data_IF_285543726851
#
_entry.id   IF_285543726851
#
_cell.length_a   1.000
_cell.length_b   1.000
_cell.length_c   1.000
_cell.angle_alpha   90.00
_cell.angle_beta   90.00
_cell.angle_gamma   90.00
#
_symmetry.space_group_name_H-M   'P 1'
#
loop_
_entity.id
_entity.type
_entity.pdbx_description
1 polymer ?
#
# COMPACT_ATOMS: atom_id res chain seq x y z
N UNK A 1 22.53 -0.98 7.18
CA UNK A 1 21.95 -0.25 5.46
C UNK A 1 21.93 -1.81 5.29
N UNK A 2 23.18 -2.01 3.93
CA UNK A 2 23.44 -3.03 3.14
C UNK A 2 22.73 -4.27 3.85
N UNK A 3 22.84 -4.74 4.69
CA UNK A 3 21.80 -6.43 4.78
C UNK A 3 20.55 -5.88 5.06
N UNK A 4 19.94 -4.84 5.16
CA UNK A 4 18.87 -4.79 4.94
C UNK A 4 18.52 -4.81 3.80
N UNK A 5 18.78 -3.88 2.71
CA UNK A 5 18.50 -3.54 1.38
C UNK A 5 18.40 -4.70 1.10
N UNK A 6 19.87 -5.53 1.20
CA UNK A 6 19.85 -7.01 0.65
C UNK A 6 18.83 -8.06 0.54
N UNK A 7 18.66 -8.00 1.80
CA UNK A 7 17.03 -8.99 2.22
C UNK A 7 16.16 -8.17 1.69
N UNK A 8 15.59 -7.11 1.30
CA UNK A 8 14.46 -6.26 0.47
C UNK A 8 14.65 -7.11 -0.78
N UNK A 9 15.84 -6.96 -1.18
CA UNK A 9 16.03 -7.34 -2.88
C UNK A 9 15.89 -8.72 -2.72
N UNK A 10 16.39 -9.70 -2.19
CA UNK A 10 16.57 -11.00 -1.86
C UNK A 10 14.31 -11.22 -2.18
N UNK A 11 13.97 -10.66 -1.50
CA UNK A 11 12.58 -10.82 -0.94
C UNK A 11 11.80 -10.47 -2.34
N UNK A 12 12.15 -9.01 -2.99
CA UNK A 12 11.73 -8.75 -3.75
C UNK A 12 12.07 -9.52 -5.40
N UNK A 13 12.92 -10.61 -5.00
CA UNK A 13 13.46 -11.30 -6.38
C UNK A 13 12.40 -12.61 -6.18
N UNK A 14 12.39 -13.09 -5.09
CA UNK A 14 11.01 -14.38 -4.71
C UNK A 14 10.21 -13.99 -5.38
N UNK A 15 9.84 -12.95 -4.78
CA UNK A 15 8.43 -12.02 -5.17
C UNK A 15 7.79 -12.23 -6.48
N UNK A 16 8.73 -11.24 -7.12
CA UNK A 16 8.83 -11.23 -8.85
C UNK A 16 8.97 -12.68 -9.61
N UNK A 17 9.80 -13.86 -9.03
CA UNK A 17 9.64 -15.14 -9.72
C UNK A 17 8.46 -15.50 -9.42
N UNK A 18 7.56 -15.27 -8.49
CA UNK A 18 5.87 -15.88 -8.15
C UNK A 18 5.17 -14.95 -8.93
N UNK A 19 4.99 -13.98 -9.20
CA UNK A 19 5.06 -13.00 -10.16
C UNK A 19 4.74 -13.20 -11.61
N UNK A 20 5.40 -13.99 -12.17
CA UNK A 20 5.93 -14.18 -12.98
C UNK A 20 5.24 -15.25 -14.13
N UNK A 21 3.90 -14.97 -14.13
CA UNK A 21 3.42 -16.16 -14.82
C UNK A 21 3.53 -15.76 -16.99
N UNK A 22 4.14 -16.69 -17.44
CA UNK A 22 4.93 -16.34 -18.73
C UNK A 22 3.25 -16.05 -20.04
N UNK A 23 2.57 -16.60 -19.58
CA UNK A 23 1.59 -15.97 -19.86
C UNK A 23 0.49 -14.54 -19.99
N UNK A 24 0.63 -14.11 -18.74
CA UNK A 24 0.47 -12.41 -18.12
C UNK A 24 1.57 -11.83 -18.44
N UNK A 25 2.72 -12.05 -18.27
CA UNK A 25 3.89 -11.28 -18.64
C UNK A 25 4.17 -11.29 -20.19
N UNK A 26 3.61 -12.05 -21.21
CA UNK A 26 3.33 -11.30 -23.04
C UNK A 26 2.24 -10.46 -22.66
N UNK A 27 1.47 -10.44 -22.31
CA UNK A 27 0.29 -9.40 -22.44
C UNK A 27 0.05 -8.39 -21.66
N UNK A 28 0.51 -8.03 -20.42
CA UNK A 28 -0.18 -7.32 -19.37
C UNK A 28 1.72 -6.85 -18.77
N UNK A 29 1.77 -5.51 -18.39
CA UNK A 29 3.11 -5.23 -17.83
C UNK A 29 2.69 -5.88 -16.30
N UNK A 30 4.19 -5.70 -16.10
CA UNK A 30 4.81 -7.15 -15.20
C UNK A 30 4.00 -6.16 -13.88
N UNK A 31 3.61 -6.87 -12.79
CA UNK A 31 2.52 -5.81 -11.17
C UNK A 31 3.55 -5.32 -10.87
N UNK A 32 3.25 -3.86 -10.59
CA UNK A 32 3.82 -2.90 -9.48
C UNK A 32 4.19 -3.26 -7.88
N UNK A 33 5.65 -3.41 -8.13
CA UNK A 33 5.95 -3.74 -6.36
C UNK A 33 5.96 -2.91 -5.25
N UNK A 34 5.18 -2.49 -4.20
CA UNK A 34 5.52 -1.72 -3.47
C UNK A 34 6.55 -2.09 -2.88
N UNK A 35 7.61 -1.48 -2.82
CA UNK A 35 9.12 -1.67 -2.25
C UNK A 35 8.61 -0.88 -0.66
N UNK A 36 8.48 0.17 -0.47
CA UNK A 36 7.67 0.75 0.60
C UNK A 36 7.06 -0.18 1.73
N UNK A 37 6.01 -0.70 1.28
CA UNK A 37 5.26 -1.51 1.88
C UNK A 37 6.05 -3.18 2.26
N UNK A 38 6.94 -3.41 1.26
CA UNK A 38 7.61 -4.49 1.24
C UNK A 38 8.65 -4.66 2.29
N UNK A 39 9.51 -2.98 2.96
CA UNK A 39 10.28 -2.83 3.48
C UNK A 39 9.30 -2.40 4.79
N UNK A 40 8.36 -2.06 5.07
CA UNK A 40 7.80 -1.95 6.51
C UNK A 40 7.28 -3.45 6.59
N UNK A 41 7.11 -4.62 6.18
CA UNK A 41 6.39 -6.03 6.15
C UNK A 41 7.83 -6.28 7.17
N UNK A 42 9.02 -6.12 6.31
CA UNK A 42 10.41 -6.97 6.58
C UNK A 42 10.73 -6.49 8.03
N UNK A 43 10.59 -4.93 8.02
CA UNK A 43 10.74 -4.21 9.46
C UNK A 43 9.85 -4.94 10.49
N UNK A 44 8.54 -5.31 10.50
CA UNK A 44 7.71 -5.33 11.45
C UNK A 44 7.94 -6.75 11.59
N UNK A 45 8.04 -7.95 11.02
CA UNK A 45 8.37 -9.19 10.73
C UNK A 45 9.99 -9.46 11.86
N UNK A 46 10.46 -8.69 11.37
CA UNK A 46 11.89 -8.78 11.79
C UNK A 46 11.70 -8.66 13.66
N UNK A 47 10.42 -7.92 13.99
CA UNK A 47 10.16 -7.92 15.67
C UNK A 47 9.65 -8.98 16.13
N UNK A 48 9.36 -10.06 15.24
CA UNK A 48 8.56 -11.10 15.52
C UNK A 48 9.36 -12.32 16.14
N UNK A 49 9.09 -13.11 16.83
CA UNK A 49 9.77 -14.57 17.36
C UNK A 49 9.84 -15.89 16.38
N UNK A 50 9.17 -15.37 15.42
CA UNK A 50 9.21 -16.20 14.29
C UNK A 50 10.18 -17.06 13.52
N UNK A 51 10.29 -17.66 12.80
CA UNK A 51 11.63 -18.28 12.27
C UNK A 51 12.10 -17.70 10.63
N UNK A 52 12.93 -17.41 10.46
CA UNK A 52 13.35 -16.82 9.42
C UNK A 52 12.61 -17.04 7.84
N UNK A 53 12.46 -18.49 7.70
CA UNK A 53 11.71 -18.93 6.89
C UNK A 53 9.99 -18.78 6.60
N UNK A 54 9.55 -18.35 8.15
CA UNK A 54 8.57 -17.85 8.09
C UNK A 54 8.05 -16.76 7.98
N UNK A 55 8.83 -15.77 8.50
CA UNK A 55 8.76 -14.57 8.10
C UNK A 55 8.68 -14.23 6.75
N UNK A 56 10.12 -14.72 6.11
CA UNK A 56 9.90 -14.55 4.71
C UNK A 56 8.48 -14.79 3.83
N UNK A 57 8.34 -16.60 4.53
CA UNK A 57 6.81 -16.60 3.72
C UNK A 57 5.60 -16.04 3.68
N UNK A 58 5.61 -15.19 4.80
CA UNK A 58 4.48 -14.30 5.34
C UNK A 58 4.45 -12.89 4.89
N UNK A 59 6.21 -12.33 4.70
CA UNK A 59 5.86 -10.84 3.90
C UNK A 59 5.61 -11.18 2.18
N UNK A 60 6.14 -12.32 2.06
CA UNK A 60 5.87 -12.81 0.66
C UNK A 60 4.37 -12.39 0.46
N UNK A 61 3.82 -13.39 0.85
CA UNK A 61 2.21 -13.67 1.23
C UNK A 61 1.62 -12.51 0.90
N UNK A 62 2.26 -11.58 2.58
CA UNK A 62 1.06 -10.33 2.45
C UNK A 62 1.57 -9.26 1.24
N UNK A 63 2.44 -9.35 0.68
CA UNK A 63 2.93 -8.83 -0.35
C UNK A 63 1.92 -8.99 -1.91
N UNK A 64 1.67 -10.31 -1.78
CA UNK A 64 0.97 -10.94 -3.34
C UNK A 64 -0.54 -10.32 -2.85
N UNK A 65 -1.03 -10.62 -1.37
CA UNK A 65 -2.29 -9.70 -1.38
C UNK A 65 -2.58 -8.65 -1.73
N UNK A 66 -1.36 -7.77 -1.21
CA UNK A 66 -0.93 -6.08 -2.09
C UNK A 66 -1.41 -5.86 -2.93
N UNK A 67 -0.78 -6.71 -4.09
CA UNK A 67 -0.68 -6.86 -5.53
C UNK A 67 -1.79 -7.29 -5.97
N UNK A 68 -2.83 -8.46 -5.85
CA UNK A 68 -3.56 -8.95 -5.93
C UNK A 68 -5.03 -7.81 -5.95
N UNK A 69 -4.85 -7.34 -4.68
CA UNK A 69 -5.68 -5.92 -4.30
C UNK A 69 -5.44 -4.81 -5.24
N UNK A 70 -4.20 -4.49 -5.72
CA UNK A 70 -3.98 -3.29 -6.44
C UNK A 70 -4.24 -3.18 -7.90
N UNK A 71 -4.16 -4.71 -8.02
CA UNK A 71 -4.32 -5.14 -10.06
C UNK A 71 -5.87 -5.37 -9.92
N UNK A 72 -6.69 -5.31 -8.98
CA UNK A 72 -8.35 -5.68 -9.35
C UNK A 72 -8.47 -3.96 -9.27
N UNK A 73 -7.91 -2.83 -8.95
CA UNK A 73 -8.24 -1.54 -9.19
C UNK A 73 -7.62 -0.74 -10.39
N UNK A 74 -6.40 -1.84 -10.60
CA UNK A 74 -6.20 -1.40 -12.33
C UNK A 74 -7.19 -2.02 -13.54
N UNK A 75 -8.23 -2.29 -12.83
CA UNK A 75 -9.38 -2.85 -13.69
C UNK A 75 -10.12 -1.60 -14.46
N UNK A 76 -10.07 -0.99 -15.65
CA UNK A 76 -10.41 0.24 -16.08
C UNK A 76 -11.66 -0.46 -16.25
N UNK A 77 -12.72 0.55 -16.16
CA UNK A 77 -14.17 0.73 -15.88
C UNK A 77 -15.03 1.74 -17.13
N UNK A 78 -14.17 1.87 -18.39
CA UNK A 78 -14.42 2.73 -19.62
C UNK A 78 -15.10 1.49 -20.19
N UNK A 79 -16.49 2.13 -20.91
CA UNK A 79 -17.81 1.58 -21.31
C UNK A 79 -17.25 1.07 -22.88
N UNK A 80 -16.68 2.18 -23.21
CA UNK A 80 -16.06 1.73 -24.85
C UNK A 80 -14.35 1.77 -25.02
N UNK A 81 -14.15 0.37 -25.05
CA UNK A 81 -13.07 -0.14 -25.09
C UNK A 81 -12.76 -1.22 -26.68
N UNK A 82 -11.69 -0.56 -26.97
CA UNK A 82 -11.25 -1.08 -28.54
C UNK A 82 -10.99 -3.25 -27.83
N UNK A 83 -11.51 -3.81 -28.86
CA UNK A 83 -10.95 -5.25 -28.81
C UNK A 83 -9.73 -5.80 -27.79
N UNK A 84 -8.78 -5.41 -27.98
CA UNK A 84 -7.11 -5.80 -27.65
C UNK A 84 -7.50 -4.64 -25.87
N UNK A 85 -8.19 -3.84 -25.70
CA UNK A 85 -8.24 -3.09 -24.50
C UNK A 85 -9.81 -4.09 -23.64
N UNK A 86 -10.64 -4.71 -24.05
CA UNK A 86 -11.10 -5.63 -23.24
C UNK A 86 -10.52 -7.07 -22.71
N UNK A 87 -9.94 -7.53 -23.96
CA UNK A 87 -8.60 -8.73 -23.97
C UNK A 87 -8.01 -8.48 -22.27
N UNK A 88 -7.34 -7.38 -22.66
CA UNK A 88 -6.58 -6.46 -21.69
C UNK A 88 -6.91 -6.73 -20.30
N UNK A 89 -8.14 -6.09 -20.05
CA UNK A 89 -9.04 -5.65 -18.58
C UNK A 89 -9.63 -7.31 -18.35
N UNK A 90 -10.16 -8.15 -19.33
CA UNK A 90 -10.10 -9.50 -18.60
C UNK A 90 -9.35 -10.03 -18.28
N UNK A 91 -7.57 -9.75 -18.58
CA UNK A 91 -6.34 -10.46 -18.31
C UNK A 91 -6.08 -9.94 -17.11
N UNK A 92 -6.21 -8.72 -16.51
CA UNK A 92 -5.97 -7.75 -15.71
C UNK A 92 -6.97 -8.64 -14.49
N UNK A 93 -8.15 -9.09 -14.51
CA UNK A 93 -9.67 -9.65 -13.51
C UNK A 93 -8.35 -10.68 -13.62
N UNK A 94 -8.05 -11.85 -14.20
CA UNK A 94 -7.40 -13.09 -14.25
C UNK A 94 -6.00 -12.68 -13.23
N UNK A 95 -5.62 -11.98 -13.11
CA UNK A 95 -4.17 -11.77 -12.83
C UNK A 95 -4.24 -11.86 -11.67
N UNK A 96 -5.55 -10.85 -11.12
CA UNK A 96 -6.14 -10.83 -9.77
C UNK A 96 -6.62 -11.87 -9.36
N UNK A 97 -7.09 -12.67 -9.82
CA UNK A 97 -7.88 -13.63 -9.48
C UNK A 97 -6.88 -15.03 -8.82
N UNK A 98 -5.04 -14.94 -9.96
CA UNK A 98 -4.25 -15.86 -9.75
C UNK A 98 -3.40 -15.29 -8.70
N UNK A 99 -3.27 -14.18 -8.38
CA UNK A 99 -2.25 -13.57 -7.25
C UNK A 99 -2.71 -14.36 -6.38
N UNK A 100 -4.65 -14.19 -6.29
CA UNK A 100 -5.29 -14.37 -5.10
C UNK A 100 -5.19 -15.86 -4.61
N UNK A 101 -5.40 -16.59 -5.60
CA UNK A 101 -5.07 -18.07 -5.61
C UNK A 101 -3.56 -18.72 -5.31
N UNK A 102 -2.48 -17.82 -5.54
CA UNK A 102 -1.37 -17.50 -5.16
C UNK A 102 -1.09 -17.54 -4.02
N UNK A 103 -1.13 -16.07 -3.12
CA UNK A 103 -1.39 -15.85 -1.48
C UNK A 103 -2.31 -17.07 -0.74
N UNK A 104 -3.66 -17.79 -1.48
CA UNK A 104 -4.27 -19.03 -0.53
C UNK A 104 -3.56 -20.22 -0.57
N UNK A 105 -3.18 -20.64 -1.79
CA UNK A 105 -2.01 -21.57 -1.42
C UNK A 105 -0.94 -21.56 -0.92
N UNK A 106 -0.13 -20.54 -0.48
CA UNK A 106 0.97 -20.41 -0.14
C UNK A 106 0.81 -20.41 2.07
N UNK A 107 -0.39 -19.70 2.07
CA UNK A 107 -1.26 -20.01 3.43
C UNK A 107 -1.58 -21.38 3.73
N UNK A 108 -2.03 -22.11 2.70
CA UNK A 108 -2.68 -23.13 2.93
C UNK A 108 -1.33 -24.60 3.32
N UNK A 109 -0.36 -24.02 3.13
CA UNK A 109 0.52 -24.81 3.06
C UNK A 109 1.70 -24.45 4.21
N UNK A 110 1.57 -23.16 4.77
CA UNK A 110 1.98 -22.79 6.11
C UNK A 110 1.17 -23.61 7.49
N UNK A 111 -0.37 -23.87 6.71
CA UNK A 111 -1.28 -24.54 7.93
C UNK A 111 -1.58 -23.58 8.68
N UNK A 112 -1.27 -22.21 8.82
CA UNK A 112 -1.57 -21.32 9.96
C UNK A 112 -3.08 -20.71 9.49
N UNK A 113 -4.26 -20.96 9.75
CA UNK A 113 -5.75 -20.49 9.99
C UNK A 113 -5.89 -19.64 10.55
N UNK A 114 -5.25 -18.94 11.56
CA UNK A 114 -4.97 -17.63 12.24
C UNK A 114 -4.86 -17.01 11.01
N UNK A 115 -3.78 -16.86 10.61
CA UNK A 115 -3.19 -16.25 10.01
C UNK A 115 -4.27 -15.62 8.33
N UNK A 116 -4.69 -16.82 7.90
CA UNK A 116 -5.82 -17.13 6.97
C UNK A 116 -6.91 -16.29 7.16
N UNK A 117 -7.32 -16.10 8.50
CA UNK A 117 -8.52 -15.70 9.13
C UNK A 117 -7.74 -13.98 9.38
N UNK A 118 -6.64 -13.51 9.70
CA UNK A 118 -6.30 -12.43 9.98
C UNK A 118 -6.13 -11.52 8.62
N UNK A 119 -5.69 -12.08 7.58
CA UNK A 119 -5.55 -11.58 6.39
C UNK A 119 -6.78 -11.40 5.55
N UNK A 120 -7.82 -12.59 5.68
CA UNK A 120 -9.42 -12.26 5.32
C UNK A 120 -9.97 -10.98 5.80
N UNK A 121 -9.93 -11.10 7.01
CA UNK A 121 -10.53 -9.93 7.90
C UNK A 121 -9.76 -8.33 7.36
N UNK A 122 -8.74 -8.33 6.99
CA UNK A 122 -7.72 -6.92 6.52
C UNK A 122 -8.67 -7.21 5.24
N UNK A 123 -8.53 -7.83 4.15
CA UNK A 123 -9.03 -7.81 2.78
C UNK A 123 -10.46 -7.86 2.95
N UNK A 124 -11.23 -8.13 3.77
CA UNK A 124 -12.61 -7.51 3.87
C UNK A 124 -12.62 -6.14 3.94
N UNK A 125 -12.01 -5.69 5.16
CA UNK A 125 -12.39 -3.97 5.96
C UNK A 125 -11.28 -3.23 4.63
N UNK A 126 -10.34 -3.59 3.78
CA UNK A 126 -9.81 -2.68 2.66
C UNK A 126 -10.72 -2.39 1.84
N UNK A 127 -11.71 -3.31 1.14
CA UNK A 127 -12.62 -3.57 0.29
C UNK A 127 -13.49 -2.59 0.72
N UNK A 128 -14.24 -2.66 1.65
CA UNK A 128 -15.59 -1.85 2.30
C UNK A 128 -15.01 -0.47 2.15
N UNK A 129 -13.91 -0.07 2.79
CA UNK A 129 -13.34 1.30 2.76
C UNK A 129 -13.21 1.72 1.57
N UNK A 130 -12.36 0.86 0.31
CA UNK A 130 -12.27 1.16 -0.94
C UNK A 130 -13.67 1.84 -1.51
N UNK A 131 -14.96 0.68 -1.22
CA UNK A 131 -16.21 0.85 -1.76
C UNK A 131 -17.03 2.40 -1.36
N UNK A 132 -16.37 2.54 0.17
CA UNK A 132 -16.95 3.82 0.98
C UNK A 132 -16.42 5.16 0.52
N UNK A 133 -15.18 5.11 -0.25
CA UNK A 133 -14.47 6.47 -1.01
C UNK A 133 -14.85 6.16 -2.50
N UNK A 134 -15.44 4.85 -3.11
CA UNK A 134 -15.95 5.13 -4.18
C UNK A 134 -17.27 5.64 -4.46
N UNK A 135 -18.26 5.27 -3.21
CA UNK A 135 -19.65 5.68 -3.41
C UNK A 135 -19.47 6.60 -2.98
N UNK A 136 -18.74 7.99 -2.63
CA UNK A 136 -18.56 8.99 -2.12
C UNK A 136 -19.72 9.09 -0.60
N UNK A 137 -19.64 7.91 0.03
CA UNK A 137 -20.34 7.86 1.60
C UNK A 137 -19.75 9.10 2.42
N UNK A 138 -18.31 9.52 2.21
CA UNK A 138 -17.56 10.20 3.31
C UNK A 138 -17.84 11.29 3.33
N UNK A 139 -18.49 12.14 4.12
CA UNK A 139 -18.37 13.41 4.13
C UNK A 139 -17.67 14.70 5.03
N UNK A 140 -16.89 13.89 5.79
CA UNK A 140 -15.73 14.22 6.64
C UNK A 140 -14.43 13.82 6.34
N UNK A 141 -13.32 15.12 6.56
CA UNK A 141 -12.45 15.03 6.20
C UNK A 141 -10.94 13.92 7.29
N UNK A 142 -12.19 13.82 8.39
CA UNK A 142 -11.51 12.81 9.11
C UNK A 142 -11.59 11.35 8.94
N UNK A 143 -13.03 11.10 8.33
CA UNK A 143 -13.55 9.88 8.44
C UNK A 143 -12.95 9.58 6.73
N UNK A 144 -12.39 10.72 6.06
CA UNK A 144 -11.68 10.51 5.01
C UNK A 144 -10.33 9.59 4.92
N UNK A 145 -9.52 10.41 5.89
CA UNK A 145 -8.12 10.23 6.32
C UNK A 145 -8.38 8.76 6.93
N UNK A 146 -8.89 8.30 7.73
CA UNK A 146 -9.58 7.36 8.55
C UNK A 146 -9.60 5.95 7.73
N UNK A 147 -10.59 6.47 6.90
CA UNK A 147 -10.80 5.58 5.28
C UNK A 147 -9.95 4.92 4.22
N UNK A 148 -9.09 6.63 4.40
CA UNK A 148 -7.41 6.13 3.86
C UNK A 148 -6.69 5.23 4.17
N UNK A 149 -6.26 5.74 5.26
CA UNK A 149 -5.30 5.00 6.08
C UNK A 149 -6.02 3.21 6.41
N UNK A 150 -7.01 2.91 6.55
CA UNK A 150 -7.38 1.37 6.38
C UNK A 150 -7.67 0.91 5.17
N UNK A 151 -7.34 1.40 3.83
CA UNK A 151 -7.12 0.90 2.92
C UNK A 151 -5.82 0.86 2.68
N UNK A 152 -4.83 1.58 2.75
CA UNK A 152 -3.36 1.88 2.83
C UNK A 152 -2.78 0.47 3.79
N UNK A 153 -3.02 0.57 4.96
CA UNK A 153 -2.24 0.10 6.11
C UNK A 153 -3.33 -0.65 7.05
N UNK A 154 -4.63 -1.54 6.64
CA UNK A 154 -5.29 -2.73 7.38
C UNK A 154 -4.82 -4.23 7.23
N UNK A 155 -3.77 -3.95 6.43
CA UNK A 155 -3.17 -5.78 6.00
C UNK A 155 -1.90 -5.41 7.50
N UNK A 156 -1.30 -4.36 7.51
CA UNK A 156 -0.09 -4.19 8.72
C UNK A 156 -0.84 -4.03 9.91
N UNK A 157 -2.20 -3.39 10.23
CA UNK A 157 -2.47 -3.44 11.69
C UNK A 157 -3.26 -4.75 11.97
N UNK A 158 -3.48 -5.52 11.29
CA UNK A 158 -4.02 -7.15 11.42
C UNK A 158 -3.12 -7.78 11.76
N UNK A 159 -2.09 -7.87 10.98
CA UNK A 159 -1.08 -8.38 11.26
C UNK A 159 -0.20 -8.15 12.15
N UNK A 160 0.43 -6.99 12.75
CA UNK A 160 0.74 -6.37 13.91
C UNK A 160 -0.24 -7.08 15.24
N UNK A 161 -1.34 -6.87 15.21
CA UNK A 161 -2.26 -7.15 16.42
C UNK A 161 -2.00 -8.98 16.75
N UNK A 162 -1.55 -9.54 15.35
CA UNK A 162 -1.69 -10.90 15.27
C UNK A 162 -0.46 -11.30 16.11
N UNK A 163 1.16 -10.73 15.55
CA UNK A 163 1.80 -10.60 16.00
C UNK A 163 2.02 -10.17 17.19
N UNK A 164 0.97 -9.44 18.14
CA UNK A 164 1.22 -8.91 19.14
C UNK A 164 2.20 -7.56 19.42
N UNK A 165 2.25 -7.00 18.27
CA UNK A 165 3.25 -5.90 17.95
C UNK A 165 2.40 -4.28 17.18
N UNK A 166 1.79 -4.21 18.29
CA UNK A 166 0.73 -2.68 18.07
C UNK A 166 1.18 -1.41 17.34
N UNK A 167 2.26 -1.35 17.87
CA UNK A 167 3.42 -0.18 17.45
C UNK A 167 3.22 0.05 15.99
N UNK A 168 3.42 -0.84 15.20
CA UNK A 168 3.07 -1.08 13.54
C UNK A 168 2.09 -0.61 12.74
N UNK A 169 1.18 -0.55 13.90
CA UNK A 169 -0.10 -0.23 13.45
C UNK A 169 0.08 1.17 13.02
N UNK A 170 0.58 2.08 13.96
CA UNK A 170 0.73 3.53 13.98
C UNK A 170 1.79 4.01 13.15
N UNK A 171 3.08 3.22 13.04
CA UNK A 171 3.70 3.67 11.99
C UNK A 171 3.38 3.59 10.35
N UNK A 172 2.69 1.89 10.30
CA UNK A 172 2.68 1.52 8.58
C UNK A 172 1.23 2.90 8.29
N UNK A 173 0.55 3.16 9.54
CA UNK A 173 -0.51 3.93 8.57
C UNK A 173 -0.12 5.42 8.19
N UNK A 174 0.17 5.78 8.97
CA UNK A 174 1.20 7.43 9.49
C UNK A 174 1.76 7.38 8.13
N UNK A 175 2.54 6.82 8.34
CA UNK A 175 3.83 6.58 6.81
C UNK A 175 2.79 6.30 4.95
N UNK A 176 1.53 5.08 4.92
CA UNK A 176 1.54 5.17 4.24
C UNK A 176 0.69 6.07 3.69
N UNK A 177 -0.69 6.08 4.82
CA UNK A 177 -1.49 8.04 4.59
C UNK A 177 -0.52 8.62 3.58
N UNK A 178 0.81 8.86 4.37
CA UNK A 178 1.29 10.15 3.97
C UNK A 178 2.05 10.09 2.40
N UNK A 179 2.71 9.25 2.50
CA UNK A 179 3.11 8.78 1.04
C UNK A 179 1.59 8.54 -0.24
N UNK A 180 0.76 8.07 0.10
CA UNK A 180 -0.77 7.94 -0.65
C UNK A 180 -0.78 9.08 -1.17
N UNK A 181 -1.32 10.18 0.21
CA UNK A 181 -1.69 11.98 -0.61
C UNK A 181 0.04 12.57 -0.99
N UNK A 182 0.76 12.28 -1.20
CA UNK A 182 2.00 12.57 -2.18
C UNK A 182 2.30 12.33 -3.46
N UNK A 183 1.63 10.65 -3.59
CA UNK A 183 1.67 9.98 -5.33
C UNK A 183 0.30 10.16 -5.83
N UNK A 184 -0.81 10.68 -5.54
CA UNK A 184 -2.01 10.39 -5.91
C UNK A 184 -2.36 12.29 -5.85
N UNK A 185 -2.23 12.84 -7.32
CA UNK A 185 -2.46 14.30 -6.95
C UNK A 185 -4.24 14.45 -7.29
N UNK A 186 -4.77 13.38 -7.91
CA UNK A 186 -6.28 12.85 -8.04
C UNK A 186 -7.29 12.81 -6.59
N UNK A 187 -5.87 12.29 -5.54
CA UNK A 187 -7.19 12.49 -4.37
C UNK A 187 -8.03 13.78 -4.04
N UNK A 188 -7.29 14.74 -4.00
CA UNK A 188 -7.67 16.53 -3.91
C UNK A 188 -8.65 16.93 -4.63
N UNK A 189 -8.71 16.01 -6.04
CA UNK A 189 -9.33 16.96 -7.30
C UNK A 189 -11.08 16.15 -7.00
N UNK A 190 -12.15 17.21 -7.29
CA UNK A 190 -13.46 16.38 -7.48
C UNK A 190 -13.58 15.56 -8.77
N UNK A 191 -13.61 14.22 -8.02
CA UNK A 191 -13.81 13.53 -9.51
C UNK A 191 -15.40 13.84 -10.30
N UNK A 192 -15.37 14.07 -11.08
CA UNK A 192 -16.72 14.99 -11.75
C UNK A 192 -17.88 14.64 -11.41
N UNK A 193 -18.41 15.52 -10.67
CA UNK A 193 -19.79 15.32 -9.83
C UNK A 193 -19.39 16.02 -8.53
N UNK A 194 -20.33 16.86 -8.21
CA UNK A 194 -20.20 17.87 -7.16
C UNK A 194 -20.26 16.73 -5.47
N UNK A 195 -18.61 16.46 -5.11
CA UNK A 195 -18.96 15.72 -3.46
C UNK A 195 -18.91 17.33 -2.93
N UNK A 196 -19.98 17.36 -1.73
CA UNK A 196 -20.13 18.19 -0.90
C UNK A 196 -18.18 18.70 -0.23
N UNK A 197 -17.19 17.52 -0.23
CA UNK A 197 -15.91 18.24 0.40
C UNK A 197 -15.01 18.47 -1.18
N UNK A 198 -15.44 18.72 -1.73
CA UNK A 198 -14.55 19.16 -3.37
C UNK A 198 -14.00 21.28 -2.95
N UNK A 199 -14.80 21.84 -2.10
CA UNK A 199 -14.54 22.79 -2.06
C UNK A 199 -13.21 22.43 -0.72
N UNK A 200 -13.39 22.22 0.04
CA UNK A 200 -12.35 21.50 0.85
C UNK A 200 -11.10 21.14 1.08
N UNK A 201 -11.16 20.19 0.08
CA UNK A 201 -9.71 20.14 -0.98
C UNK A 201 -9.44 20.91 -2.11
N UNK A 202 -10.06 21.78 -2.55
CA UNK A 202 -9.85 22.13 -4.26
C UNK A 202 -9.38 23.43 -3.03
N UNK A 203 -8.74 23.97 -2.42
CA UNK A 203 -8.08 25.29 -1.60
C UNK A 203 -6.18 24.48 -1.69
N UNK A 204 -5.71 25.08 -2.49
CA UNK A 204 -4.22 24.85 -2.71
C UNK A 204 -3.33 25.17 -1.52
N UNK A 205 -3.71 26.21 -0.26
CA UNK A 205 -3.45 26.54 1.12
C UNK A 205 -3.71 25.51 1.69
N UNK A 206 -4.89 25.16 1.95
CA UNK A 206 -5.17 23.83 2.56
C UNK A 206 -4.80 22.56 2.12
N UNK A 207 -4.45 22.03 1.22
CA UNK A 207 -3.34 21.26 0.89
C UNK A 207 -2.33 21.09 0.73
N UNK A 208 -1.69 22.05 0.78
CA UNK A 208 0.20 22.47 1.88
C UNK A 208 -0.07 21.99 2.84
N UNK A 209 -0.55 22.51 3.88
CA UNK A 209 -1.45 22.50 5.45
C UNK A 209 -1.44 20.75 5.44
N UNK A 210 -2.20 20.41 5.07
CA UNK A 210 -2.75 18.82 4.98
C UNK A 210 -1.14 17.65 4.72
N UNK A 211 -0.53 18.46 4.09
CA UNK A 211 0.31 17.72 3.03
C UNK A 211 1.63 17.66 4.29
N UNK A 212 2.39 19.18 4.78
CA UNK A 212 2.58 19.34 6.03
C UNK A 212 2.23 18.84 7.12
N UNK A 213 1.01 18.71 7.99
CA UNK A 213 0.64 18.01 9.29
C UNK A 213 0.90 16.33 8.90
N UNK A 214 0.51 15.83 7.69
CA UNK A 214 1.15 14.57 7.87
C UNK A 214 1.89 14.31 7.68
N UNK A 215 3.28 14.76 7.03
CA UNK A 215 4.49 14.45 7.34
C UNK A 215 4.94 14.35 8.52
N UNK A 216 4.35 15.65 9.20
CA UNK A 216 4.83 15.90 10.78
C UNK A 216 4.21 14.58 11.81
N UNK A 217 3.00 14.14 11.56
CA UNK A 217 2.45 13.00 12.37
C UNK A 217 3.10 11.93 12.19
N UNK A 218 3.66 11.68 10.62
CA UNK A 218 4.53 10.21 10.42
C UNK A 218 6.10 10.27 11.01
N UNK A 219 6.55 11.32 10.89
CA UNK A 219 7.86 11.37 11.61
C UNK A 219 8.01 11.18 13.06
N UNK A 220 7.13 12.08 13.66
CA UNK A 220 6.66 11.48 14.92
C UNK A 220 6.74 10.50 15.41
N UNK A 221 5.51 9.70 15.08
CA UNK A 221 5.27 8.27 15.19
C UNK A 221 6.57 7.64 14.97
N UNK A 222 7.13 7.45 14.05
CA UNK A 222 8.66 7.09 13.74
C UNK A 222 9.55 7.21 14.79
N UNK A 223 9.91 8.58 15.17
CA UNK A 223 10.99 8.65 15.77
C UNK A 223 10.30 8.19 17.88
N UNK A 224 9.10 8.52 17.88
CA UNK A 224 8.61 7.93 19.21
C UNK A 224 8.81 6.31 19.36
N UNK A 225 7.81 5.85 18.56
CA UNK A 225 7.37 4.13 18.36
C UNK A 225 8.46 3.68 18.25
N UNK A 226 9.61 3.81 17.32
CA UNK A 226 11.12 3.04 17.20
C UNK A 226 12.60 4.07 17.71
N UNK A 227 12.49 4.34 18.72
CA UNK A 227 13.52 5.44 19.41
C UNK A 227 14.35 4.28 20.05
N UNK A 228 14.16 3.06 20.15
CA UNK A 228 15.02 1.62 20.39
C UNK A 228 15.63 0.97 19.02
N UNK A 229 15.22 1.36 17.81
CA UNK A 229 15.82 0.92 16.74
C UNK A 229 16.14 2.01 15.63
N UNK A 230 17.41 2.34 15.90
CA UNK A 230 17.89 3.45 15.10
C UNK A 230 18.07 3.25 13.59
N UNK A 231 18.51 2.24 13.25
CA UNK A 231 18.88 1.94 11.59
C UNK A 231 17.29 2.30 10.78
N UNK A 232 16.08 1.16 11.43
CA UNK A 232 14.77 1.43 10.66
C UNK A 232 14.38 2.50 10.71
N UNK A 233 14.66 3.42 11.61
CA UNK A 233 14.23 4.55 12.11
C UNK A 233 15.07 5.74 10.98
N UNK A 234 15.76 6.10 11.27
CA UNK A 234 16.55 6.95 10.18
C UNK A 234 16.01 6.10 9.11
N UNK A 235 15.91 4.66 8.35
CA UNK A 235 15.52 4.19 6.64
C UNK A 235 14.26 4.76 6.48
N UNK A 236 13.24 4.86 7.68
CA UNK A 236 11.90 5.28 7.13
C UNK A 236 12.19 6.73 7.49
N UNK A 237 12.87 7.47 8.02
CA UNK A 237 12.74 9.28 7.91
C UNK A 237 13.44 9.44 6.75
N UNK A 238 14.25 8.97 6.09
CA UNK A 238 14.71 9.05 4.89
C UNK A 238 14.09 9.22 3.39
N UNK A 239 13.11 7.97 3.96
CA UNK A 239 12.52 7.79 2.76
C UNK A 239 11.10 8.47 2.68
N UNK A 240 10.77 9.60 3.57
CA UNK A 240 9.42 10.20 4.23
C UNK A 240 10.40 11.27 3.33
N UNK A 241 11.55 11.99 3.44
CA UNK A 241 12.38 13.01 3.37
C UNK A 241 12.35 13.09 1.36
N UNK A 242 12.83 11.61 1.24
CA UNK A 242 12.54 11.44 -0.22
C UNK A 242 11.41 11.70 -0.84
N UNK A 243 10.35 11.33 -0.62
CA UNK A 243 8.36 11.46 -0.67
C UNK A 243 8.19 12.78 -0.87
N UNK A 244 9.17 13.35 -0.33
CA UNK A 244 8.27 15.07 0.14
C UNK A 244 9.60 15.91 -1.34
N UNK A 245 10.49 15.36 -1.48
CA UNK A 245 11.61 15.64 -2.39
C UNK A 245 11.01 15.25 -4.13
N UNK A 246 10.56 14.65 -4.45
CA UNK A 246 10.11 13.77 -5.43
C UNK A 246 8.88 15.02 -5.96
N UNK A 247 8.03 14.54 -5.22
CA UNK A 247 6.99 16.04 -5.63
C UNK A 247 7.31 17.77 -5.50
N UNK A 248 8.65 17.79 -4.60
CA UNK A 248 8.59 19.20 -5.08
C UNK A 248 9.62 19.48 -6.82
N UNK A 249 10.09 18.31 -7.32
CA UNK A 249 11.05 18.29 -8.42
C UNK A 249 9.62 18.11 -9.64
N UNK A 250 8.84 17.27 -9.50
CA UNK A 250 7.54 17.14 -9.70
C UNK A 250 6.83 19.10 -10.37
N UNK A 251 6.68 19.24 -9.37
CA UNK A 251 5.90 20.58 -9.57
C UNK A 251 7.00 22.04 -10.62
N UNK A 252 8.17 21.89 -10.31
CA UNK A 252 8.94 22.96 -10.95
C UNK A 252 9.49 22.28 -12.70
N UNK A 253 9.23 21.14 -13.06
CA UNK A 253 9.38 20.46 -14.23
C UNK A 253 7.76 20.99 -15.38
N UNK A 254 6.89 20.92 -14.13
CA UNK A 254 5.64 21.83 -14.59
C UNK A 254 5.54 22.90 -15.23
N UNK A 255 6.04 24.02 -13.96
CA UNK A 255 6.00 25.01 -14.38
C UNK A 255 6.85 25.98 -15.61
N UNK A 256 8.09 24.70 -15.88
CA UNK A 256 9.11 25.45 -16.75
C UNK A 256 9.04 25.08 -18.00
N UNK A 257 7.34 24.60 -18.48
CA UNK A 257 6.94 23.52 -19.85
C UNK A 257 5.78 24.35 -20.74
#
# INVERSE_FOLDING_TARGET
>A
MHDIDKNIFELEKKLNKKLSHPYLAKNLPAPKVDRDKLFLFHALFEESVLAEADKENYIITAMLVQIALDTHEDVNTETALALDDQKNRQLTVLAGDYFSGLYYSLLSDMKDIFMIRTLATAIKEINEHKVRLYDRSINDLNAFFSSLGNIESALFKYIAEHLKIPSWNVIANDFLVYKRIMSDPKLFKPLGGESPNSSYFSDHENQHEIKDSRYNIAVASIKELLSNKPLIQTSLIDRLNAIKQELWTYHQKVEEG
#
